data_IF_299929438238
#
_entry.id   IF_299929438238
#
_cell.length_a   1.000
_cell.length_b   1.000
_cell.length_c   1.000
_cell.angle_alpha   90.00
_cell.angle_beta   90.00
_cell.angle_gamma   90.00
#
_symmetry.space_group_name_H-M   'P 1'
#
loop_
_entity.id
_entity.type
_entity.pdbx_description
1 polymer ?
#
# COMPACT_ATOMS: atom_id res chain seq x y z
N UNK A 1 11.97 7.33 -19.39
CA UNK A 1 11.64 5.87 -18.83
C UNK A 1 11.33 5.89 -17.42
N UNK A 2 10.20 5.69 -17.06
CA UNK A 2 10.12 5.42 -15.59
C UNK A 2 11.05 4.25 -15.03
N UNK A 3 11.56 4.26 -14.17
CA UNK A 3 12.46 3.45 -13.76
C UNK A 3 11.13 2.27 -12.89
N UNK A 4 11.18 1.42 -12.10
CA UNK A 4 10.58 0.23 -11.49
C UNK A 4 11.15 0.01 -10.80
N UNK A 5 11.30 -0.48 -8.84
CA UNK A 5 11.42 -0.71 -8.05
C UNK A 5 11.02 -1.19 -6.88
N UNK A 6 11.16 -2.14 -6.66
CA UNK A 6 9.91 -3.14 -5.71
C UNK A 6 11.16 -2.57 -4.19
N UNK A 7 10.07 -1.96 -3.12
CA UNK A 7 10.55 -1.93 -2.17
C UNK A 7 9.96 -3.10 -0.95
N UNK A 8 11.38 -3.21 -0.09
CA UNK A 8 11.21 -4.03 0.83
C UNK A 8 11.00 -3.39 1.96
N UNK A 9 9.59 -4.22 2.80
CA UNK A 9 9.60 -3.02 3.96
C UNK A 9 10.14 -3.35 5.47
N UNK A 10 11.12 -4.23 5.03
CA UNK A 10 12.41 -4.62 6.23
C UNK A 10 13.37 -2.79 6.46
N UNK A 11 13.50 -2.53 5.32
CA UNK A 11 14.15 -1.14 5.25
C UNK A 11 13.47 -0.23 5.70
N UNK A 12 12.62 -0.26 6.22
CA UNK A 12 11.70 1.36 6.09
C UNK A 12 10.57 1.22 7.58
N UNK A 13 10.34 -0.34 7.96
CA UNK A 13 9.32 -0.63 9.07
C UNK A 13 9.60 -1.58 10.21
N UNK A 14 9.24 -1.56 11.32
CA UNK A 14 9.73 -2.73 12.45
C UNK A 14 8.60 -3.78 12.05
N UNK A 15 8.75 -4.56 12.92
CA UNK A 15 8.61 -5.97 12.31
C UNK A 15 6.85 -6.08 13.03
N UNK A 16 6.31 -5.19 14.25
CA UNK A 16 5.38 -4.94 14.51
C UNK A 16 4.49 -3.78 13.13
N UNK A 17 5.55 -3.01 12.79
CA UNK A 17 4.86 -2.01 11.66
C UNK A 17 4.16 -2.92 10.33
N UNK A 18 5.22 -3.81 9.86
CA UNK A 18 4.68 -5.05 8.73
C UNK A 18 4.22 -5.63 8.61
N UNK A 19 3.71 -6.43 9.83
CA UNK A 19 2.34 -7.17 10.09
C UNK A 19 1.07 -6.15 10.15
N UNK A 20 0.81 -4.56 10.46
CA UNK A 20 -0.20 -3.80 10.20
C UNK A 20 -0.17 -3.68 8.90
N UNK A 21 1.12 -3.25 8.62
CA UNK A 21 1.00 -2.76 7.06
C UNK A 21 1.01 -3.73 5.76
N UNK A 22 0.84 -4.55 6.19
CA UNK A 22 0.51 -6.22 5.24
C UNK A 22 -0.72 -6.40 5.18
N UNK A 23 -1.78 -5.94 6.37
CA UNK A 23 -3.48 -6.71 6.03
C UNK A 23 -4.13 -5.35 6.83
N UNK A 24 -3.90 -4.00 6.70
CA UNK A 24 -4.85 -3.40 7.17
C UNK A 24 -4.50 -2.33 6.08
N UNK A 25 -5.72 -1.77 5.46
CA UNK A 25 -5.38 -0.74 4.21
C UNK A 25 -5.35 0.52 4.83
N UNK A 26 -5.53 1.12 5.69
CA UNK A 26 -4.89 2.48 6.37
C UNK A 26 -3.93 2.68 6.57
N UNK A 27 -2.58 1.55 7.08
CA UNK A 27 -1.52 1.60 7.42
C UNK A 27 -0.95 1.64 5.89
N UNK A 28 -1.43 0.58 5.33
CA UNK A 28 -0.96 0.36 3.90
C UNK A 28 -0.93 2.12 2.98
N UNK A 29 -2.10 2.61 3.30
CA UNK A 29 -2.29 4.25 2.42
C UNK A 29 -1.39 4.80 3.56
N UNK A 30 -0.99 4.90 4.65
CA UNK A 30 -0.27 5.80 5.24
C UNK A 30 1.30 5.30 4.95
N UNK A 31 1.67 3.90 4.80
CA UNK A 31 2.94 3.74 4.17
C UNK A 31 3.62 4.34 2.60
N UNK A 32 2.22 3.97 1.68
CA UNK A 32 2.46 4.81 0.48
C UNK A 32 2.83 6.22 0.72
N UNK A 33 2.03 6.88 1.67
CA UNK A 33 2.33 8.31 1.76
C UNK A 33 3.69 8.48 2.21
N UNK A 34 4.21 7.91 3.57
CA UNK A 34 5.19 7.77 3.55
C UNK A 34 6.30 8.19 2.54
N UNK A 35 6.42 7.08 1.73
CA UNK A 35 7.48 7.06 0.64
C UNK A 35 7.50 7.77 -0.03
N UNK A 36 6.17 8.52 -0.41
CA UNK A 36 6.11 9.62 -1.39
C UNK A 36 7.20 10.98 -0.59
N UNK A 37 6.60 10.78 0.55
CA UNK A 37 7.32 11.82 1.28
C UNK A 37 8.95 11.44 1.48
N UNK A 38 9.69 10.51 1.83
CA UNK A 38 10.64 10.47 1.55
C UNK A 38 11.37 10.39 0.15
N UNK A 39 10.70 9.91 -0.74
CA UNK A 39 11.50 10.22 -2.37
C UNK A 39 11.54 11.66 -2.54
N UNK A 40 10.20 12.01 -1.85
CA UNK A 40 10.20 14.25 -2.54
C UNK A 40 11.31 14.54 -1.53
N UNK A 41 11.90 14.54 -0.70
CA UNK A 41 12.69 14.67 0.16
C UNK A 41 14.08 14.86 -0.44
N UNK A 42 14.46 13.60 -1.23
CA UNK A 42 15.51 13.49 -2.44
C UNK A 42 15.31 14.09 -3.62
N UNK A 43 14.10 14.68 -4.07
CA UNK A 43 13.84 15.47 -5.00
C UNK A 43 13.26 14.40 -6.55
N UNK A 44 12.79 13.18 -5.87
CA UNK A 44 12.20 12.17 -6.25
C UNK A 44 10.55 12.42 -6.32
N UNK A 45 10.06 12.07 -7.93
CA UNK A 45 8.10 11.71 -7.70
C UNK A 45 8.33 10.71 -7.93
N UNK A 46 7.03 10.50 -6.85
CA UNK A 46 7.09 8.54 -7.03
C UNK A 46 5.69 8.04 -6.86
N UNK A 47 5.30 6.99 -7.75
CA UNK A 47 3.97 6.38 -7.56
C UNK A 47 4.31 5.51 -6.92
N UNK A 48 3.23 4.76 -6.06
CA UNK A 48 3.44 3.71 -5.11
C UNK A 48 2.14 2.60 -5.49
N UNK A 49 2.43 1.62 -6.30
CA UNK A 49 1.19 0.37 -6.23
C UNK A 49 1.43 -0.71 -5.48
N UNK A 50 0.51 -0.88 -5.18
CA UNK A 50 0.31 -2.34 -4.28
C UNK A 50 -0.18 -4.01 -4.92
N UNK A 51 0.81 -4.43 -4.47
CA UNK A 51 0.71 -6.26 -5.11
C UNK A 51 0.59 -6.48 -3.59
N UNK A 52 -0.92 -6.84 -2.89
CA UNK A 52 -0.98 -7.71 -1.62
C UNK A 52 -2.06 -8.70 -2.00
N UNK A 53 -1.78 -9.65 -1.05
CA UNK A 53 -2.69 -10.73 -1.10
C UNK A 53 -2.87 -11.28 0.45
N UNK A 54 -3.88 -11.16 0.52
CA UNK A 54 -4.87 -11.69 1.80
C UNK A 54 -5.27 -12.98 2.04
N UNK A 55 -5.31 -14.10 2.98
CA UNK A 55 -6.34 -14.90 2.70
C UNK A 55 -7.30 -14.23 4.40
N UNK A 56 -8.59 -14.66 4.09
CA UNK A 56 -9.26 -14.20 5.39
C UNK A 56 -9.49 -16.11 5.72
N UNK A 57 -9.45 -16.01 7.15
CA UNK A 57 -10.03 -17.01 7.61
C UNK A 57 -9.15 -18.84 7.18
N UNK A 58 -8.32 -18.76 6.72
CA UNK A 58 -7.42 -20.19 5.66
C UNK A 58 -8.03 -20.01 4.03
N UNK A 59 -8.98 -19.14 3.98
CA UNK A 59 -9.09 -19.41 2.70
C UNK A 59 -8.31 -18.70 1.49
N UNK A 60 -8.98 -19.16 0.03
CA UNK A 60 -8.12 -18.82 -0.51
C UNK A 60 -7.13 -17.18 -1.14
N UNK A 61 -5.96 -17.43 -1.25
CA UNK A 61 -5.64 -15.73 -1.14
C UNK A 61 -5.91 -14.86 -2.20
N UNK A 62 -6.49 -13.69 -1.77
CA UNK A 62 -7.23 -12.53 -2.59
C UNK A 62 -6.49 -11.20 -2.70
N UNK A 63 -6.36 -10.49 -3.51
CA UNK A 63 -5.97 -8.99 -3.82
C UNK A 63 -6.76 -8.85 -2.44
N UNK A 64 -5.82 -7.74 -2.01
CA UNK A 64 -6.79 -6.73 -1.18
C UNK A 64 -6.26 -5.32 -1.52
N UNK A 65 -5.98 -4.75 -2.35
CA UNK A 65 -5.47 -3.56 -2.56
C UNK A 65 -5.89 -3.89 -4.38
N UNK A 66 -6.27 -3.25 -5.34
CA UNK A 66 -6.00 -2.56 -6.79
C UNK A 66 -4.33 -2.53 -7.17
N UNK A 67 -3.78 -2.97 -7.63
CA UNK A 67 -2.29 -3.07 -8.24
C UNK A 67 -2.23 -1.93 -9.64
N UNK A 68 -3.64 -1.65 -10.12
CA UNK A 68 -3.53 -0.32 -11.42
C UNK A 68 -3.42 1.05 -10.64
N UNK A 69 -3.75 1.23 -9.15
CA UNK A 69 -4.10 2.47 -8.62
C UNK A 69 -2.97 2.64 -7.80
N UNK A 70 -2.28 4.61 -7.94
CA UNK A 70 -1.15 4.42 -7.54
C UNK A 70 -1.59 4.89 -6.05
N UNK A 71 -1.70 4.54 -4.82
CA UNK A 71 -2.10 4.93 -3.62
C UNK A 71 -1.47 6.28 -3.24
N UNK A 72 0.04 6.97 -3.72
CA UNK A 72 0.16 8.44 -3.30
C UNK A 72 -0.66 9.57 -3.96
N UNK A 73 -1.93 9.23 -4.58
CA UNK A 73 -2.75 10.14 -5.35
C UNK A 73 -3.63 10.13 -4.47
N UNK A 74 -4.60 9.21 -4.13
CA UNK A 74 -5.83 9.23 -3.03
C UNK A 74 -5.88 9.61 -1.94
N UNK A 75 -6.61 10.38 -1.44
CA UNK A 75 -7.12 10.73 -0.27
C UNK A 75 -7.74 9.65 0.68
N UNK A 76 -7.51 9.67 1.81
CA UNK A 76 -8.01 8.38 2.91
C UNK A 76 -9.39 9.27 3.86
N UNK A 77 -10.00 8.51 2.67
CA UNK A 77 -12.07 9.12 3.49
C UNK A 77 -12.20 7.74 4.66
N UNK A 78 -11.88 7.95 5.70
CA UNK A 78 -12.41 6.66 6.69
C UNK A 78 -13.87 6.56 6.48
N UNK A 79 -14.74 7.31 6.14
CA UNK A 79 -15.97 7.07 6.68
C UNK A 79 -16.57 6.91 5.16
N UNK A 80 -15.90 6.78 4.14
CA UNK A 80 -16.44 6.32 2.90
C UNK A 80 -15.71 5.17 2.34
N UNK A 81 -16.45 4.38 1.65
CA UNK A 81 -15.81 3.23 0.88
C UNK A 81 -14.92 3.83 -0.06
N UNK A 82 -13.54 3.47 0.19
CA UNK A 82 -12.14 3.44 -0.33
C UNK A 82 -11.86 2.22 -2.18
N UNK A 83 -12.36 3.70 -3.66
CA UNK A 83 -12.48 2.48 -4.40
C UNK A 83 -11.54 1.49 -4.59
N UNK A 84 -10.34 1.65 -4.37
CA UNK A 84 -9.25 1.18 -4.15
C UNK A 84 -8.81 -0.33 -3.54
N UNK A 85 -9.57 -0.39 -2.59
CA UNK A 85 -9.60 -1.58 -1.56
C UNK A 85 -10.92 -2.43 -1.76
N UNK A 86 -10.40 -3.80 -2.71
CA UNK A 86 -11.24 -4.56 -3.38
C UNK A 86 -11.98 -5.26 -2.33
N UNK A 87 -13.37 -5.95 -2.94
CA UNK A 87 -14.44 -6.40 -2.28
C UNK A 87 -13.73 -8.05 -2.08
N UNK A 88 -14.31 -8.57 -0.86
CA UNK A 88 -13.95 -10.02 -0.93
C UNK A 88 -15.29 -10.52 -1.24
N UNK A 89 -15.33 -10.91 -3.24
CA UNK A 89 -16.35 -12.07 -3.92
C UNK A 89 -16.47 -13.21 -2.99
#
# INVERSE_FOLDING_TARGET
SGKQDTIRLENYLTPKQIRSASTKPDVIWQFAQRLKNIYSEKGQDVSVFIKSRVSLNGGKYKPLIDPTIDLTTVPWEPFKHSDWILPEN
#
